data_IF_865101246501
#
_entry.id   IF_865101246501
#
_cell.length_a   1.000
_cell.length_b   1.000
_cell.length_c   1.000
_cell.angle_alpha   90.00
_cell.angle_beta   90.00
_cell.angle_gamma   90.00
#
_symmetry.space_group_name_H-M   'P 1'
#
loop_
_entity.id
_entity.type
_entity.pdbx_description
1 polymer ?
#
# COMPACT_ATOMS: atom_id res chain seq x y z
N UNK A 1 -14.30 3.50 12.51
CA UNK A 1 -13.70 1.93 12.12
C UNK A 1 -13.44 1.56 11.19
N UNK A 2 -14.01 1.68 9.97
CA UNK A 2 -13.76 1.45 8.59
C UNK A 2 -12.66 1.79 7.94
N UNK A 3 -11.36 2.66 8.56
CA UNK A 3 -10.23 3.21 7.98
C UNK A 3 -9.10 2.34 7.99
N UNK A 4 -9.61 1.50 9.72
CA UNK A 4 -8.15 0.69 10.20
C UNK A 4 -8.46 -0.78 9.15
N UNK A 5 -9.48 -1.35 9.34
CA UNK A 5 -9.72 -2.50 8.21
C UNK A 5 -9.05 -2.51 7.09
N UNK A 6 -9.43 -1.26 6.24
CA UNK A 6 -8.76 -1.03 5.30
C UNK A 6 -6.99 -0.84 5.28
N UNK A 7 -6.75 -0.37 6.33
CA UNK A 7 -5.38 -0.09 5.98
C UNK A 7 -4.81 -1.65 6.55
N UNK A 8 -5.47 -2.89 7.55
CA UNK A 8 -4.60 -4.14 7.54
C UNK A 8 -4.76 -4.48 6.32
N UNK A 9 -6.04 -4.13 5.17
CA UNK A 9 -5.79 -5.41 3.85
C UNK A 9 -5.11 -4.61 2.90
N UNK A 10 -4.75 -3.53 3.14
CA UNK A 10 -3.56 -2.41 2.22
C UNK A 10 -2.61 -3.27 2.28
N UNK A 11 -1.82 -3.38 3.72
CA UNK A 11 -1.18 -4.13 3.98
C UNK A 11 -0.81 -5.79 3.51
N UNK A 12 -1.94 -6.37 3.74
CA UNK A 12 -2.07 -7.94 3.38
C UNK A 12 -2.18 -7.84 1.65
N UNK A 13 -2.16 -7.10 1.05
CA UNK A 13 -2.75 -7.04 -0.54
C UNK A 13 -1.06 -6.38 -1.10
N UNK A 14 -0.67 -5.85 -0.53
CA UNK A 14 0.94 -5.54 -0.72
C UNK A 14 1.98 -6.68 -0.47
N UNK A 15 1.81 -7.28 0.47
CA UNK A 15 2.35 -8.26 1.31
C UNK A 15 2.53 -9.54 -0.20
N UNK A 16 1.07 -9.57 -0.35
CA UNK A 16 0.86 -11.15 -1.62
C UNK A 16 1.80 -10.37 -2.86
N UNK A 17 1.18 -9.27 -3.01
CA UNK A 17 1.84 -8.64 -4.82
C UNK A 17 2.63 -9.22 -4.90
N UNK A 18 3.95 -8.29 -3.08
CA UNK A 18 5.26 -8.58 -3.42
C UNK A 18 5.96 -10.14 -3.42
N UNK A 19 5.11 -11.07 -3.11
CA UNK A 19 5.46 -12.15 -2.60
C UNK A 19 5.11 -12.84 -4.56
N UNK A 20 4.63 -12.43 -5.01
CA UNK A 20 3.94 -12.71 -6.46
C UNK A 20 4.98 -12.48 -7.97
N UNK A 21 5.06 -11.18 -7.19
CA UNK A 21 6.28 -10.32 -8.08
C UNK A 21 7.46 -10.90 -8.15
N UNK A 22 8.07 -11.24 -6.78
CA UNK A 22 9.16 -11.40 -6.69
C UNK A 22 9.32 -13.10 -7.19
N UNK A 23 8.39 -13.94 -7.59
CA UNK A 23 8.13 -14.98 -8.32
C UNK A 23 7.90 -15.09 -9.64
N UNK A 24 7.82 -13.64 -10.11
CA UNK A 24 7.46 -12.98 -11.85
C UNK A 24 8.92 -12.77 -12.14
N UNK A 25 9.28 -11.71 -10.68
CA UNK A 25 11.22 -11.15 -11.62
C UNK A 25 12.28 -12.11 -11.38
N UNK A 26 11.69 -13.76 -10.71
CA UNK A 26 12.67 -14.59 -10.51
C UNK A 26 14.03 -13.89 -9.16
N UNK A 27 13.14 -12.98 -8.41
CA UNK A 27 14.06 -12.34 -7.37
C UNK A 27 14.16 -12.99 -6.37
N UNK A 28 14.64 -13.37 -5.00
CA UNK A 28 14.99 -13.46 -4.03
C UNK A 28 13.77 -12.53 -2.95
N UNK A 29 12.47 -13.48 -2.75
CA UNK A 29 12.09 -12.86 -1.94
C UNK A 29 12.49 -12.49 -0.39
N UNK A 30 12.25 -11.14 -0.30
CA UNK A 30 12.58 -10.64 1.18
C UNK A 30 11.38 -9.92 2.08
N UNK A 31 11.01 -10.73 2.82
CA UNK A 31 9.90 -9.91 3.61
C UNK A 31 9.71 -8.39 3.78
N UNK A 32 11.32 -8.29 4.39
CA UNK A 32 11.32 -7.16 5.16
C UNK A 32 11.38 -5.99 4.21
N UNK A 33 11.87 -6.07 3.17
CA UNK A 33 11.96 -4.73 1.61
C UNK A 33 10.62 -5.03 1.47
N UNK A 34 9.69 -5.73 1.11
CA UNK A 34 8.46 -5.74 1.04
C UNK A 34 7.28 -4.73 2.40
N UNK A 35 7.74 -5.27 3.12
CA UNK A 35 7.22 -4.37 4.79
C UNK A 35 7.50 -2.84 4.20
N UNK A 36 8.56 -2.61 4.04
CA UNK A 36 8.96 -1.37 4.14
C UNK A 36 8.21 -0.87 2.73
N UNK A 37 8.10 -1.10 1.81
CA UNK A 37 7.69 -0.93 0.67
C UNK A 37 5.94 -0.85 1.00
N UNK A 38 5.54 -1.48 1.51
CA UNK A 38 3.80 -1.76 1.38
C UNK A 38 3.39 -0.64 2.81
N UNK A 39 4.45 -0.02 3.56
CA UNK A 39 4.46 0.55 4.60
C UNK A 39 4.66 2.15 3.53
N UNK A 40 5.53 2.32 2.95
CA UNK A 40 5.84 3.62 1.84
C UNK A 40 4.37 3.83 1.56
N UNK A 41 3.82 2.71 0.61
CA UNK A 41 2.86 2.86 -0.35
C UNK A 41 1.07 3.39 0.32
N UNK A 42 1.51 2.49 1.53
CA UNK A 42 -0.28 2.66 2.46
C UNK A 42 -0.05 4.46 3.28
N UNK A 43 1.54 4.48 3.28
CA UNK A 43 1.26 6.17 3.09
C UNK A 43 0.86 7.15 2.43
N UNK A 44 1.52 6.99 1.01
CA UNK A 44 1.09 7.41 -0.15
C UNK A 44 -0.49 7.05 -0.38
N UNK A 45 -0.81 6.23 -0.40
CA UNK A 45 -2.73 6.11 -0.69
C UNK A 45 -2.84 6.55 0.38
N UNK A 46 -2.82 7.51 1.86
CA UNK A 46 -3.21 7.94 2.77
C UNK A 46 -3.32 9.24 2.53
N UNK A 47 -1.87 9.70 1.70
CA UNK A 47 -2.18 10.88 1.42
C UNK A 47 -3.03 11.62 -0.03
N UNK A 48 -2.44 11.09 -0.90
CA UNK A 48 -3.23 11.00 -2.06
C UNK A 48 -4.88 11.56 -2.22
N UNK A 49 -5.71 10.11 -1.40
CA UNK A 49 -7.14 10.81 -1.28
C UNK A 49 -7.44 12.36 -0.56
N UNK A 50 -6.42 12.05 0.51
CA UNK A 50 -6.84 13.36 1.21
C UNK A 50 -6.52 14.80 0.72
N UNK A 51 -5.76 15.07 -0.20
CA UNK A 51 -5.32 15.61 -1.28
C UNK A 51 -6.32 15.68 -2.19
N UNK A 52 -7.04 14.89 -2.49
CA UNK A 52 -7.81 15.22 -3.81
C UNK A 52 -9.08 15.60 -3.11
N UNK A 53 -9.60 15.24 -1.57
CA UNK A 53 -10.89 15.36 -1.43
C UNK A 53 -10.56 16.55 -1.35
N UNK A 54 -9.57 17.43 -0.77
CA UNK A 54 -9.53 19.17 -0.98
C UNK A 54 -9.48 19.88 -1.35
N UNK A 55 -9.00 19.44 -2.87
CA UNK A 55 -9.61 19.78 -4.22
C UNK A 55 -10.50 19.62 -5.10
N UNK A 56 -11.26 18.55 -4.74
CA UNK A 56 -12.83 18.52 -5.05
C UNK A 56 -13.97 19.54 -4.14
N UNK A 57 -13.51 19.21 -2.98
CA UNK A 57 -14.56 20.31 -1.92
C UNK A 57 -14.20 22.34 -2.32
N UNK A 58 -13.20 21.76 -2.98
CA UNK A 58 -12.88 23.54 -2.91
C UNK A 58 -13.53 24.48 -4.44
N UNK A 59 -13.77 23.61 -5.46
CA UNK A 59 -14.92 23.95 -6.25
C UNK A 59 -16.31 23.42 -6.27
#
# INVERSE_FOLDING_TARGET
>A
MKHLTSMVWIVAFFQILGFIGSSLTKSVYNPLQVLVISLIFGVIFTIVPTELEKLTKKN
#
